data_IF_135218926061
#
_entry.id   IF_135218926061
#
_cell.length_a   1.000
_cell.length_b   1.000
_cell.length_c   1.000
_cell.angle_alpha   90.00
_cell.angle_beta   90.00
_cell.angle_gamma   90.00
#
_symmetry.space_group_name_H-M   'P 1'
#
loop_
_entity.id
_entity.type
_entity.pdbx_description
1 polymer ?
#
# COMPACT_ATOMS: atom_id res chain seq x y z
N UNK A 1 -0.78 -0.11 -43.67
CA UNK A 1 0.10 -1.44 -43.49
C UNK A 1 1.75 -0.94 -43.50
N UNK A 2 2.34 -1.55 -42.11
CA UNK A 2 3.44 -0.89 -41.49
C UNK A 2 4.41 -2.29 -41.65
N UNK A 3 5.48 -2.33 -42.42
CA UNK A 3 6.74 -3.42 -43.01
C UNK A 3 7.23 -3.93 -41.42
N UNK A 4 7.54 -4.97 -42.02
CA UNK A 4 8.34 -5.99 -40.98
C UNK A 4 9.93 -5.37 -40.63
N UNK A 5 10.27 -5.19 -39.59
CA UNK A 5 11.59 -5.16 -39.52
C UNK A 5 12.05 -4.22 -38.65
N UNK A 6 10.88 -3.13 -37.44
CA UNK A 6 11.90 -2.30 -36.67
C UNK A 6 11.93 -3.14 -35.19
N UNK A 7 12.98 -3.36 -34.70
CA UNK A 7 13.62 -4.19 -33.74
C UNK A 7 12.71 -3.45 -32.34
N UNK A 8 11.68 -2.54 -32.51
CA UNK A 8 10.86 -1.86 -31.73
C UNK A 8 10.28 -2.59 -30.60
N UNK A 9 10.54 -2.95 -29.34
CA UNK A 9 9.43 -4.08 -28.53
C UNK A 9 8.23 -3.52 -28.78
N UNK A 10 7.25 -3.86 -29.55
CA UNK A 10 5.64 -3.70 -29.64
C UNK A 10 5.31 -3.61 -28.14
N UNK A 11 4.04 -2.23 -27.91
CA UNK A 11 3.61 -2.07 -26.40
C UNK A 11 3.36 -3.39 -26.08
N UNK A 12 3.06 -3.10 -24.13
CA UNK A 12 2.75 -4.52 -23.76
C UNK A 12 1.01 -4.93 -23.99
N UNK A 13 0.17 -4.15 -24.51
CA UNK A 13 -0.92 -3.79 -24.86
C UNK A 13 -1.58 -4.76 -25.60
N UNK A 14 -0.87 -4.86 -26.65
CA UNK A 14 -1.15 -5.84 -27.59
C UNK A 14 -0.13 -7.63 -27.29
N UNK A 15 0.33 -7.91 -26.38
CA UNK A 15 0.56 -9.24 -25.50
C UNK A 15 -0.38 -10.11 -25.20
N UNK A 16 -1.38 -8.50 -24.45
CA UNK A 16 -2.64 -9.51 -23.97
C UNK A 16 -3.80 -9.70 -24.88
N UNK A 17 -3.27 -11.19 -25.70
CA UNK A 17 -4.52 -11.41 -26.78
C UNK A 17 -5.21 -12.89 -26.12
N UNK A 18 -4.74 -13.15 -24.97
CA UNK A 18 -5.90 -14.50 -24.46
C UNK A 18 -7.22 -14.13 -23.90
N UNK A 19 -7.82 -13.92 -24.29
CA UNK A 19 -9.22 -13.46 -23.34
C UNK A 19 -9.75 -15.11 -23.00
N UNK A 20 -9.98 -15.02 -21.40
CA UNK A 20 -10.87 -15.80 -20.50
C UNK A 20 -12.07 -15.80 -20.47
N UNK A 21 -13.33 -16.72 -21.11
CA UNK A 21 -14.75 -16.20 -20.50
C UNK A 21 -15.06 -17.60 -19.77
N UNK A 22 -15.88 -17.31 -18.75
CA UNK A 22 -16.50 -18.22 -18.19
C UNK A 22 -18.11 -17.97 -18.04
N UNK A 23 -18.84 -18.25 -18.02
CA UNK A 23 -20.27 -18.08 -17.67
C UNK A 23 -20.16 -18.31 -16.60
N UNK A 24 -20.79 -17.49 -15.45
CA UNK A 24 -20.71 -17.17 -14.06
C UNK A 24 -22.18 -17.14 -14.14
N UNK A 25 -23.03 -17.69 -12.85
CA UNK A 25 -24.33 -17.18 -12.43
C UNK A 25 -24.24 -15.73 -11.52
N UNK A 26 -25.00 -15.05 -11.17
CA UNK A 26 -25.41 -14.15 -10.04
C UNK A 26 -25.06 -14.37 -8.62
N UNK A 27 -25.33 -15.77 -8.21
CA UNK A 27 -24.80 -16.38 -7.16
C UNK A 27 -23.51 -16.50 -7.14
N UNK A 28 -22.73 -16.62 -7.84
CA UNK A 28 -21.52 -17.17 -8.11
C UNK A 28 -21.12 -15.76 -8.42
N UNK A 29 -21.17 -14.78 -9.08
CA UNK A 29 -20.55 -13.08 -9.34
C UNK A 29 -21.03 -12.48 -8.24
N UNK A 30 -21.72 -12.82 -7.22
CA UNK A 30 -21.93 -12.18 -5.73
C UNK A 30 -21.08 -12.79 -4.95
N UNK A 31 -20.38 -14.20 -4.76
CA UNK A 31 -19.55 -14.93 -3.94
C UNK A 31 -18.27 -14.52 -4.11
N UNK A 32 -17.81 -13.97 -5.86
CA UNK A 32 -16.72 -13.45 -5.95
C UNK A 32 -16.32 -12.59 -5.90
N UNK A 33 -17.32 -11.18 -5.87
CA UNK A 33 -17.11 -9.93 -5.00
C UNK A 33 -17.17 -9.99 -3.72
N UNK A 34 -17.23 -10.75 -2.99
CA UNK A 34 -17.61 -10.70 -1.38
C UNK A 34 -16.47 -11.17 -1.19
N UNK A 35 -15.79 -11.95 -1.78
CA UNK A 35 -14.33 -12.79 -1.52
C UNK A 35 -13.05 -11.82 -2.23
N UNK A 36 -13.21 -10.66 -3.14
CA UNK A 36 -12.80 -9.92 -3.37
C UNK A 36 -12.55 -8.41 -2.32
N UNK A 37 -13.38 -8.22 -1.65
CA UNK A 37 -13.99 -7.26 -0.79
C UNK A 37 -13.26 -7.62 0.47
N UNK A 38 -13.38 -9.47 0.87
CA UNK A 38 -12.46 -10.14 1.78
C UNK A 38 -10.75 -9.98 1.62
N UNK A 39 -11.08 -10.33 0.29
CA UNK A 39 -9.33 -9.90 0.38
C UNK A 39 -8.70 -9.04 0.37
N UNK A 40 -9.55 -7.80 0.53
CA UNK A 40 -9.27 -6.47 0.34
C UNK A 40 -8.80 -5.29 -0.88
N UNK A 41 -9.45 -5.78 -1.95
CA UNK A 41 -9.13 -5.40 -2.46
C UNK A 41 -10.95 -4.54 -3.15
N UNK A 42 -10.41 -3.35 -4.00
CA UNK A 42 -11.92 -2.52 -4.30
C UNK A 42 -12.24 -2.89 -5.24
N UNK A 43 -12.19 -3.05 -6.33
CA UNK A 43 -12.22 -3.55 -7.43
C UNK A 43 -12.18 -5.56 -7.81
N UNK A 44 -13.18 -6.20 -7.79
CA UNK A 44 -13.15 -7.40 -8.23
C UNK A 44 -12.55 -7.94 -9.58
N UNK A 45 -12.28 -7.23 -10.67
CA UNK A 45 -11.35 -7.28 -11.81
C UNK A 45 -9.95 -7.39 -11.29
N UNK A 46 -9.31 -6.77 -10.11
CA UNK A 46 -7.82 -6.52 -9.52
C UNK A 46 -7.74 -7.86 -8.93
N UNK A 47 -8.63 -7.96 -7.87
CA UNK A 47 -8.59 -9.56 -7.23
C UNK A 47 -8.63 -10.50 -8.73
N UNK A 48 -9.51 -10.79 -9.65
CA UNK A 48 -9.49 -11.62 -10.54
C UNK A 48 -7.95 -11.65 -11.23
N UNK A 49 -7.25 -10.63 -11.37
CA UNK A 49 -5.45 -10.13 -12.28
C UNK A 49 -4.99 -10.49 -10.87
N UNK A 50 -5.21 -10.93 -9.91
CA UNK A 50 -4.23 -11.30 -8.69
C UNK A 50 -4.10 -12.90 -8.77
N UNK A 51 -5.79 -13.27 -8.94
CA UNK A 51 -6.24 -14.59 -8.58
C UNK A 51 -5.50 -15.38 -9.37
N UNK A 52 -5.51 -15.21 -11.20
CA UNK A 52 -4.85 -15.65 -12.34
C UNK A 52 -3.24 -15.89 -12.34
N UNK A 53 -3.00 -14.71 -11.90
CA UNK A 53 -1.33 -14.33 -10.77
C UNK A 53 -0.98 -15.48 -9.85
N UNK A 54 -1.53 -15.82 -9.23
CA UNK A 54 -1.41 -16.55 -8.13
C UNK A 54 -0.59 -15.26 -6.74
N UNK A 55 -1.36 -14.34 -7.07
CA UNK A 55 -0.63 -12.93 -6.43
C UNK A 55 -1.77 -12.31 -5.30
N UNK A 56 -2.74 -13.09 -4.75
CA UNK A 56 -4.01 -13.03 -3.61
C UNK A 56 -3.29 -12.94 -2.51
N UNK A 57 -1.99 -14.05 -2.22
CA UNK A 57 -1.48 -13.75 -0.69
C UNK A 57 -0.61 -12.43 -0.42
N UNK A 58 0.26 -12.23 -1.58
CA UNK A 58 0.79 -10.91 -1.10
C UNK A 58 0.03 -9.61 -1.08
N UNK A 59 -1.16 -9.53 -1.63
CA UNK A 59 -1.96 -8.60 -1.75
C UNK A 59 -2.42 -8.24 -0.29
N UNK A 60 -2.92 -9.33 0.08
CA UNK A 60 -3.32 -9.15 2.03
C UNK A 60 -2.38 -8.82 2.51
N UNK A 61 -0.68 -8.90 2.26
CA UNK A 61 0.08 -8.72 3.06
C UNK A 61 0.54 -7.59 2.93
N UNK A 62 0.25 -7.07 1.99
CA UNK A 62 0.56 -5.22 1.43
C UNK A 62 0.01 -4.20 2.16
N UNK A 63 -1.60 -5.04 2.02
CA UNK A 63 -2.65 -4.08 2.76
C UNK A 63 -2.66 -4.23 4.41
N UNK A 64 -1.67 -4.91 5.19
CA UNK A 64 -1.60 -5.16 6.14
C UNK A 64 -0.09 -4.37 6.46
N UNK A 65 0.51 -4.60 5.49
CA UNK A 65 1.49 -3.64 5.70
C UNK A 65 1.43 -2.14 5.60
N UNK A 66 0.61 -1.50 4.84
CA UNK A 66 -0.03 -0.32 4.73
C UNK A 66 -0.64 0.24 6.41
N UNK A 67 -1.33 -0.53 6.57
CA UNK A 67 -2.08 -0.86 7.64
C UNK A 67 -1.19 -0.33 8.80
N UNK A 68 -0.18 -1.36 9.04
CA UNK A 68 0.92 -1.02 10.09
C UNK A 68 1.46 0.52 9.93
N UNK A 69 1.72 0.62 8.51
CA UNK A 69 2.59 2.24 8.28
C UNK A 69 1.64 3.46 8.89
N UNK A 70 0.31 3.01 8.70
CA UNK A 70 -0.31 3.96 9.41
C UNK A 70 -0.78 4.04 11.15
N UNK A 71 -0.77 2.77 11.21
CA UNK A 71 -0.70 2.93 12.81
C UNK A 71 0.90 4.05 13.54
N UNK A 72 1.87 3.36 13.11
CA UNK A 72 3.46 4.27 13.07
C UNK A 72 3.03 5.60 13.12
N UNK A 73 2.50 6.50 11.83
CA UNK A 73 2.16 7.79 12.37
C UNK A 73 1.43 8.22 12.58
N UNK A 74 0.13 7.63 13.11
CA UNK A 74 -0.35 7.74 14.39
C UNK A 74 -0.22 8.29 15.46
N UNK A 75 1.23 7.62 16.15
CA UNK A 75 1.76 7.16 17.23
C UNK A 75 3.28 8.52 16.84
N UNK A 76 3.88 9.03 16.04
CA UNK A 76 4.63 9.76 15.42
C UNK A 76 3.44 11.24 16.05
N UNK A 77 2.05 11.40 15.05
CA UNK A 77 1.55 12.44 15.35
C UNK A 77 1.14 12.66 16.77
N UNK A 78 0.97 11.77 17.29
CA UNK A 78 0.76 12.08 18.68
C UNK A 78 1.97 12.68 19.82
N UNK A 79 2.71 11.81 19.16
CA UNK A 79 4.17 12.55 20.28
C UNK A 79 4.57 14.12 19.64
N UNK A 80 4.36 14.46 18.07
CA UNK A 80 4.67 15.53 18.08
C UNK A 80 3.75 16.32 19.03
N UNK A 81 2.14 16.35 19.08
CA UNK A 81 0.99 16.86 19.80
C UNK A 81 1.42 16.88 21.27
N UNK A 82 1.86 16.03 21.63
CA UNK A 82 2.42 16.15 23.14
C UNK A 82 3.92 17.19 23.38
N UNK A 83 4.73 16.91 22.05
CA UNK A 83 5.87 18.72 22.42
C UNK A 83 5.40 19.70 22.06
N UNK A 84 4.37 19.91 21.44
CA UNK A 84 3.58 20.87 20.80
C UNK A 84 2.45 21.61 22.40
N UNK A 85 2.01 20.52 23.20
CA UNK A 85 1.36 21.01 24.06
C UNK A 85 2.32 21.44 25.03
N UNK A 86 3.75 20.61 25.70
CA UNK A 86 4.48 21.06 26.66
C UNK A 86 5.30 22.24 26.49
N UNK A 87 5.58 22.69 25.06
CA UNK A 87 6.08 24.32 24.36
C UNK A 87 4.71 25.37 25.01
N UNK A 88 3.96 25.16 24.84
CA UNK A 88 2.97 26.01 24.83
C UNK A 88 2.39 26.44 26.47
N UNK A 89 2.56 25.24 27.40
CA UNK A 89 1.99 25.77 28.54
C UNK A 89 3.48 26.01 29.29
N UNK A 90 4.74 26.36 28.45
CA UNK A 90 5.89 26.98 28.88
C UNK A 90 6.87 25.44 30.05
N UNK A 91 6.35 24.58 29.62
CA UNK A 91 6.79 23.57 30.42
C UNK A 91 8.35 23.15 29.78
N UNK A 92 8.33 23.31 28.54
CA UNK A 92 9.86 23.37 27.81
C UNK A 92 10.21 24.98 27.21
N UNK A 93 11.33 25.23 28.34
CA UNK A 93 12.02 26.43 28.41
C UNK A 93 13.73 26.39 27.73
N UNK A 94 14.07 25.18 27.96
CA UNK A 94 15.17 24.67 27.59
C UNK A 94 14.66 23.34 26.47
N UNK A 95 14.98 22.79 25.32
CA UNK A 95 14.40 21.80 24.34
C UNK A 95 15.32 20.52 25.19
N UNK A 96 14.96 19.85 26.51
CA UNK A 96 15.44 18.89 27.15
C UNK A 96 15.44 17.71 26.26
N UNK A 97 16.15 16.53 26.81
CA UNK A 97 16.17 15.08 26.20
C UNK A 97 15.33 14.44 25.51
N UNK A 98 14.24 14.70 26.38
CA UNK A 98 12.78 13.61 26.06
C UNK A 98 12.06 14.36 24.50
N UNK A 99 12.00 15.83 24.10
CA UNK A 99 12.05 16.40 22.39
C UNK A 99 12.73 16.25 21.67
N UNK A 100 14.38 15.93 22.25
CA UNK A 100 14.86 15.37 21.34
C UNK A 100 14.64 13.88 20.78
N UNK A 101 14.72 13.30 21.73
CA UNK A 101 14.19 11.81 22.10
C UNK A 101 12.67 11.42 21.43
N UNK A 102 11.82 12.28 21.69
CA UNK A 102 10.69 11.75 20.33
C UNK A 102 10.99 12.47 18.71
N UNK A 103 11.73 13.64 18.56
CA UNK A 103 11.92 14.38 17.60
C UNK A 103 12.96 12.79 17.02
N UNK A 104 13.79 12.14 17.28
CA UNK A 104 14.61 11.21 16.57
C UNK A 104 13.71 10.04 16.63
N UNK A 105 12.69 9.51 17.39
CA UNK A 105 11.32 8.68 17.27
C UNK A 105 10.53 9.03 16.34
N UNK A 106 10.28 10.16 15.88
CA UNK A 106 9.59 10.31 14.90
C UNK A 106 10.28 10.51 13.34
N UNK A 107 11.45 10.57 13.56
CA UNK A 107 12.28 10.77 12.38
C UNK A 107 12.78 9.27 12.26
N UNK A 108 12.69 8.07 13.04
CA UNK A 108 13.10 6.75 12.63
C UNK A 108 11.72 6.19 11.89
N UNK A 109 10.75 6.44 12.93
CA UNK A 109 9.43 6.01 11.96
C UNK A 109 9.30 6.50 10.79
N UNK A 110 8.95 7.56 10.34
CA UNK A 110 9.12 8.09 9.01
C UNK A 110 10.19 6.78 8.00
N UNK A 111 11.46 7.03 8.90
CA UNK A 111 12.50 6.41 8.15
C UNK A 111 12.14 4.53 7.41
N UNK A 112 11.21 3.91 8.67
CA UNK A 112 10.98 3.16 8.87
C UNK A 112 9.48 2.29 7.93
N UNK A 113 9.30 3.37 7.90
CA UNK A 113 7.40 3.75 7.30
C UNK A 113 7.97 4.12 5.52
N UNK A 114 9.11 4.52 5.13
CA UNK A 114 9.64 5.24 3.90
C UNK A 114 10.20 3.38 3.24
N UNK A 115 11.02 2.91 4.07
CA UNK A 115 11.86 1.48 4.00
C UNK A 115 10.40 0.24 3.86
N UNK A 116 9.36 0.47 4.29
CA UNK A 116 8.46 -0.48 4.11
C UNK A 116 7.12 0.42 2.76
N UNK A 117 7.22 1.39 2.59
CA UNK A 117 6.10 1.56 1.29
C UNK A 117 7.43 1.31 -0.09
N UNK A 118 8.44 1.38 -0.19
CA UNK A 118 9.93 1.33 -0.99
C UNK A 118 9.62 -0.31 -1.18
N UNK A 119 9.69 -0.90 0.06
CA UNK A 119 9.23 -2.39 -0.43
C UNK A 119 8.30 -3.04 -1.22
N UNK A 120 7.52 -2.64 -0.65
CA UNK A 120 6.15 -2.60 -1.09
C UNK A 120 5.73 -2.05 -2.52
N UNK A 121 6.45 -1.44 -3.07
CA UNK A 121 6.56 -0.74 -4.67
C UNK A 121 6.92 -1.38 -5.24
N UNK A 122 8.31 -2.45 -4.84
CA UNK A 122 9.25 -2.91 -5.86
C UNK A 122 8.60 -4.17 -6.26
N UNK A 123 8.20 -4.21 -7.92
CA UNK A 123 7.96 -5.02 -8.53
C UNK A 123 8.37 -6.56 -8.62
#
# INVERSE_FOLDING_TARGET
MARTGDGKARSSKRRTGHQLYKRVTDDELAAFIERSDAAGFTDHRDYLTAFIRGQITPYLAAKKDITLSLGHLGKIGSNLNQISRAINVGRLTNVGQEVTKAINEARTAVEKIGAEIRKALRP
#
